data_IF_423049015013
#
_entry.id   IF_423049015013
#
_cell.length_a   1.000
_cell.length_b   1.000
_cell.length_c   1.000
_cell.angle_alpha   90.00
_cell.angle_beta   90.00
_cell.angle_gamma   90.00
#
_symmetry.space_group_name_H-M   'P 1'
#
loop_
_entity.id
_entity.type
_entity.pdbx_description
1 polymer ?
#
# COMPACT_ATOMS: atom_id res chain seq x y z
N UNK A 1 9.55 24.43 7.02
CA UNK A 1 8.33 23.63 7.65
C UNK A 1 7.86 22.62 7.10
N UNK A 2 7.69 21.38 7.25
CA UNK A 2 6.76 20.35 7.32
C UNK A 2 5.46 20.48 7.97
N UNK A 3 4.61 20.48 7.16
CA UNK A 3 3.17 20.19 7.86
C UNK A 3 2.66 19.30 7.57
N UNK A 4 2.30 18.78 8.49
CA UNK A 4 1.84 17.26 8.18
C UNK A 4 0.41 16.91 9.52
N UNK A 5 -0.20 16.27 8.55
CA UNK A 5 -2.03 15.93 9.02
C UNK A 5 -2.08 15.15 10.50
N UNK A 6 -2.58 15.45 11.07
CA UNK A 6 -2.37 14.75 12.98
C UNK A 6 -3.34 12.96 12.19
N UNK A 7 -2.21 12.03 12.28
CA UNK A 7 -2.49 10.36 11.60
C UNK A 7 -2.91 9.79 13.15
N UNK A 8 -3.89 9.16 13.37
CA UNK A 8 -3.70 8.18 14.39
C UNK A 8 -3.71 6.80 14.07
N UNK A 9 -3.42 6.02 15.36
CA UNK A 9 -2.40 4.41 15.03
C UNK A 9 -3.98 3.92 14.51
N UNK A 10 -3.05 2.93 13.49
CA UNK A 10 -3.67 1.88 12.96
C UNK A 10 -4.35 0.91 13.96
N UNK A 11 -4.74 0.33 13.92
CA UNK A 11 -5.69 -0.71 15.27
C UNK A 11 -5.03 -2.11 14.01
N UNK A 12 -4.59 -3.00 14.47
CA UNK A 12 -4.44 -4.33 13.63
C UNK A 12 -4.95 -5.46 14.45
N UNK A 13 -6.59 -5.54 13.27
CA UNK A 13 -6.81 -6.64 13.20
C UNK A 13 -6.76 -7.99 12.30
N UNK A 14 -7.11 -8.78 12.91
CA UNK A 14 -6.32 -9.91 12.08
C UNK A 14 -7.25 -10.06 10.75
N UNK A 15 -8.12 -9.23 9.83
CA UNK A 15 -7.68 -9.13 8.18
C UNK A 15 -6.86 -8.31 7.62
N UNK A 16 -6.04 -9.40 7.45
CA UNK A 16 -4.66 -9.42 6.47
C UNK A 16 -4.51 -8.60 5.04
N UNK A 17 -4.79 -7.62 5.29
CA UNK A 17 -4.42 -6.68 4.00
C UNK A 17 -4.57 -4.92 4.12
N UNK A 18 -6.41 -4.51 4.92
CA UNK A 18 -6.26 -3.08 5.30
C UNK A 18 -5.02 -2.74 5.94
N UNK A 19 -4.36 -3.52 6.84
CA UNK A 19 -3.28 -2.86 7.83
C UNK A 19 -2.09 -2.29 7.04
N UNK A 20 -1.90 -3.23 6.33
CA UNK A 20 -0.87 -2.92 5.12
C UNK A 20 -0.98 -1.95 4.13
N UNK A 21 -2.59 -1.85 3.42
CA UNK A 21 -2.76 -0.59 3.29
C UNK A 21 -2.46 0.52 3.37
N UNK A 22 -3.35 0.71 4.58
CA UNK A 22 -3.05 2.05 5.17
C UNK A 22 -1.38 2.34 5.63
N UNK A 23 -1.02 1.25 5.96
CA UNK A 23 0.60 1.53 6.62
C UNK A 23 1.45 1.42 4.89
N UNK A 24 1.44 1.43 4.10
CA UNK A 24 1.69 2.05 2.82
C UNK A 24 1.59 3.32 1.88
N UNK A 25 0.16 3.48 2.57
CA UNK A 25 -0.44 4.77 1.76
C UNK A 25 0.12 6.22 3.43
N UNK A 26 0.05 5.96 4.55
CA UNK A 26 0.77 6.67 5.61
C UNK A 26 2.48 6.84 5.11
N UNK A 27 3.11 5.93 4.94
CA UNK A 27 4.38 5.90 4.56
C UNK A 27 4.60 6.93 3.75
N UNK A 28 3.73 6.83 2.36
CA UNK A 28 3.73 7.71 1.31
C UNK A 28 3.33 9.21 1.44
N UNK A 29 2.74 9.26 2.56
CA UNK A 29 1.84 11.01 3.39
C UNK A 29 3.06 11.53 4.17
N UNK A 30 3.77 10.56 4.54
CA UNK A 30 5.08 10.56 5.42
C UNK A 30 6.06 10.69 5.08
N UNK A 31 6.80 10.47 3.25
CA UNK A 31 7.76 10.34 2.47
C UNK A 31 8.81 11.32 2.81
N UNK A 32 8.64 12.84 2.75
CA UNK A 32 8.56 14.10 3.09
C UNK A 32 9.72 13.96 4.75
N UNK A 33 8.96 13.60 5.20
CA UNK A 33 9.40 13.60 7.15
C UNK A 33 9.82 12.66 7.08
N UNK A 34 10.12 11.66 7.09
CA UNK A 34 10.90 10.33 6.97
C UNK A 34 12.11 10.42 6.41
N UNK A 35 12.28 11.29 4.91
CA UNK A 35 13.60 11.66 4.47
C UNK A 35 14.49 12.49 5.35
N UNK A 36 13.60 13.56 6.02
CA UNK A 36 14.21 14.47 6.86
C UNK A 36 14.90 13.59 8.13
N UNK A 37 14.11 12.35 8.75
CA UNK A 37 14.27 11.55 10.18
C UNK A 37 15.90 11.37 9.51
N UNK A 38 15.54 10.55 8.48
CA UNK A 38 16.51 9.59 8.21
C UNK A 38 18.11 10.31 8.32
N UNK A 39 17.62 11.46 7.52
CA UNK A 39 19.24 12.82 7.26
C UNK A 39 19.56 13.23 8.89
N UNK A 40 18.81 12.96 9.95
CA UNK A 40 19.45 13.04 11.25
C UNK A 40 20.60 11.87 11.37
N UNK A 41 21.58 13.02 12.20
CA UNK A 41 22.61 12.24 13.01
C UNK A 41 22.53 10.92 14.15
N UNK A 42 21.21 11.20 14.61
CA UNK A 42 20.83 10.71 15.70
C UNK A 42 20.31 8.69 15.32
N UNK A 43 19.93 9.21 13.90
CA UNK A 43 19.24 8.13 12.99
C UNK A 43 20.01 7.44 12.46
N UNK A 44 21.23 7.91 12.04
CA UNK A 44 22.51 7.03 11.17
C UNK A 44 22.34 5.52 10.96
N UNK A 45 21.79 4.81 11.62
CA UNK A 45 21.57 3.58 11.47
C UNK A 45 20.21 3.31 10.74
N UNK A 46 19.57 3.58 10.61
CA UNK A 46 18.21 3.86 9.87
C UNK A 46 18.14 4.24 8.48
N UNK A 47 19.43 4.58 8.04
CA UNK A 47 19.52 5.62 6.94
C UNK A 47 19.87 4.60 5.48
N UNK A 48 20.29 3.33 5.83
CA UNK A 48 20.91 2.18 4.92
C UNK A 48 19.28 1.24 4.52
N UNK A 49 17.87 1.63 5.61
CA UNK A 49 16.89 1.25 5.20
C UNK A 49 16.00 2.33 4.43
N UNK A 50 16.31 3.10 4.07
CA UNK A 50 16.43 4.25 2.91
C UNK A 50 15.29 3.59 1.98
N UNK A 51 14.09 3.88 1.61
CA UNK A 51 14.05 3.36 0.25
C UNK A 51 14.37 4.54 -0.79
N UNK A 52 14.62 3.63 -2.30
CA UNK A 52 15.01 4.21 -3.47
C UNK A 52 13.78 4.69 -4.42
N UNK A 53 13.86 5.96 -5.41
CA UNK A 53 12.70 5.73 -6.20
C UNK A 53 12.12 3.99 -6.87
N UNK A 54 12.88 3.64 -7.26
CA UNK A 54 11.96 2.02 -7.62
C UNK A 54 11.40 1.80 -6.43
N UNK A 55 11.64 1.78 -5.35
CA UNK A 55 11.28 0.47 -4.20
C UNK A 55 9.85 1.50 -3.80
N UNK A 56 9.68 3.22 -3.84
CA UNK A 56 8.98 3.71 -3.79
C UNK A 56 7.93 3.53 -4.91
N UNK A 57 8.23 3.28 -6.16
CA UNK A 57 6.95 3.18 -6.97
C UNK A 57 6.39 2.23 -6.62
N UNK A 58 7.25 0.95 -6.50
CA UNK A 58 6.63 -0.69 -5.85
C UNK A 58 5.68 -0.38 -4.68
N UNK A 59 5.98 -0.07 -3.92
CA UNK A 59 4.56 0.81 -3.07
C UNK A 59 3.68 1.07 -3.56
N UNK A 60 3.44 2.16 -4.16
CA UNK A 60 2.73 2.73 -5.07
C UNK A 60 1.72 1.98 -5.82
N UNK A 61 2.39 1.08 -6.45
CA UNK A 61 1.96 -0.28 -6.81
C UNK A 61 0.89 -1.33 -6.27
N UNK A 62 1.96 -1.43 -5.41
CA UNK A 62 0.86 -2.76 -4.12
C UNK A 62 -0.29 -1.64 -3.63
N UNK A 63 0.18 -0.28 -3.16
CA UNK A 63 -1.43 0.47 -2.57
C UNK A 63 -2.62 0.35 -3.83
N UNK A 64 -2.31 0.26 -5.42
CA UNK A 64 -3.19 0.50 -6.01
C UNK A 64 -3.88 -1.18 -5.81
N UNK A 65 -2.94 -2.29 -6.23
CA UNK A 65 -3.87 -3.86 -5.92
C UNK A 65 -4.41 -3.79 -4.50
N UNK A 66 -4.03 -3.38 -3.88
CA UNK A 66 -4.70 -3.35 -2.48
C UNK A 66 -6.02 -2.92 -2.13
N UNK A 67 -6.04 -1.35 -3.07
CA UNK A 67 -7.28 -0.77 -2.80
C UNK A 67 -8.36 -1.23 -3.95
N UNK A 68 -7.80 -2.52 -4.61
CA UNK A 68 -8.77 -2.76 -5.85
C UNK A 68 -9.35 -3.55 -4.86
N UNK A 69 -8.39 -4.95 -4.19
CA UNK A 69 -9.06 -5.55 -3.00
C UNK A 69 -9.72 -4.82 -2.11
N UNK A 70 -9.70 -4.00 -1.17
CA UNK A 70 -10.33 -3.54 0.04
C UNK A 70 -11.60 -2.95 -0.29
N UNK A 71 -12.18 -2.36 -2.00
CA UNK A 71 -13.34 -2.09 -2.10
C UNK A 71 -13.79 -3.55 -3.00
N UNK A 72 -13.64 -4.49 -3.75
CA UNK A 72 -14.08 -5.50 -4.02
C UNK A 72 -14.62 -6.52 -2.53
N UNK A 73 -13.88 -6.31 -1.32
CA UNK A 73 -14.29 -6.88 -0.26
C UNK A 73 -15.16 -6.52 0.67
N UNK A 74 -14.80 -4.88 0.89
CA UNK A 74 -15.36 -4.45 1.67
C UNK A 74 -16.91 -4.18 1.25
N UNK A 75 -17.18 -4.29 -0.23
CA UNK A 75 -18.36 -4.41 -0.26
C UNK A 75 -19.41 -5.86 -0.28
N UNK A 76 -18.74 -6.40 0.33
CA UNK A 76 -19.08 -8.15 0.60
C UNK A 76 -19.27 -7.96 2.00
N UNK A 77 -20.40 -7.47 3.16
CA UNK A 77 -20.40 -7.55 4.62
C UNK A 77 -21.13 -8.84 4.45
N UNK A 78 -20.93 -9.90 4.23
CA UNK A 78 -21.52 -11.77 4.11
C UNK A 78 -20.28 -12.47 3.16
N UNK A 79 -19.40 -13.11 4.04
CA UNK A 79 -18.58 -14.01 3.12
C UNK A 79 -19.67 -15.13 2.61
N UNK A 80 -19.80 -15.16 1.69
CA UNK A 80 -20.27 -16.21 0.84
C UNK A 80 -18.95 -16.62 -0.22
N UNK A 81 -18.58 -17.80 -0.35
CA UNK A 81 -17.78 -18.18 -1.61
C UNK A 81 -17.76 -18.10 -3.09
N UNK A 82 -19.57 -17.93 -3.00
CA UNK A 82 -19.98 -17.61 -4.38
C UNK A 82 -19.48 -16.10 -5.01
N UNK A 83 -19.42 -15.21 -4.58
CA UNK A 83 -18.28 -13.77 -4.56
C UNK A 83 -17.11 -13.61 -4.74
N UNK A 84 -16.53 -14.23 -4.10
CA UNK A 84 -14.99 -14.42 -3.85
C UNK A 84 -14.30 -15.18 -4.91
N UNK A 85 -14.52 -16.03 -5.90
CA UNK A 85 -14.16 -16.79 -7.35
C UNK A 85 -14.48 -15.98 -7.73
N UNK A 86 -15.59 -15.57 -8.22
CA UNK A 86 -16.10 -14.24 -9.58
C UNK A 86 -14.75 -13.20 -9.37
N UNK A 87 -14.81 -12.65 -8.00
CA UNK A 87 -13.82 -11.46 -7.55
C UNK A 87 -12.41 -11.17 -8.02
N UNK A 88 -11.92 -12.72 -7.58
CA UNK A 88 -10.79 -13.48 -7.67
C UNK A 88 -10.06 -13.15 -9.25
N UNK A 89 -11.55 -13.71 -9.78
CA UNK A 89 -11.45 -14.29 -11.51
C UNK A 89 -11.11 -12.78 -12.15
N UNK A 90 -11.90 -11.64 -11.71
CA UNK A 90 -12.04 -10.29 -12.25
C UNK A 90 -10.78 -9.35 -12.12
N UNK A 91 -10.23 -9.81 -10.82
CA UNK A 91 -8.75 -8.88 -10.11
C UNK A 91 -7.34 -9.90 -10.99
N UNK A 92 -7.94 -10.92 -11.57
CA UNK A 92 -6.55 -11.38 -12.31
C UNK A 92 -6.45 -11.11 -14.17
N UNK A 93 -7.82 -11.14 -14.31
CA UNK A 93 -8.27 -10.37 -15.23
C UNK A 93 -7.74 -8.98 -15.77
N UNK A 94 -7.65 -8.01 -14.45
CA UNK A 94 -7.67 -6.84 -14.49
C UNK A 94 -5.89 -6.30 -14.34
N UNK A 95 -5.36 -7.52 -13.77
CA UNK A 95 -4.21 -7.71 -13.75
C UNK A 95 -3.13 -7.74 -15.03
N UNK A 96 -3.41 -9.04 -15.71
CA UNK A 96 -3.23 -9.63 -17.11
C UNK A 96 -3.07 -8.52 -17.99
N UNK A 97 -4.00 -7.67 -17.79
CA UNK A 97 -4.58 -6.44 -18.85
C UNK A 97 -3.54 -5.25 -18.34
N UNK A 98 -3.07 -4.82 -17.30
CA UNK A 98 -2.24 -3.68 -16.93
C UNK A 98 -0.86 -4.41 -17.26
N UNK A 99 -0.12 -6.04 -16.91
CA UNK A 99 0.38 -6.24 -17.37
C UNK A 99 1.25 -6.25 -19.00
N UNK A 100 -0.40 -6.61 -19.57
CA UNK A 100 0.11 -6.45 -21.13
C UNK A 100 0.57 -5.01 -21.60
N UNK A 101 -0.31 -3.57 -20.62
CA UNK A 101 -0.64 -2.21 -21.47
C UNK A 101 0.71 -1.88 -20.71
N UNK A 102 1.79 -2.65 -20.25
CA UNK A 102 2.61 -1.64 -19.18
C UNK A 102 4.15 -3.13 -19.23
N UNK A 103 4.65 -3.31 -20.57
CA UNK A 103 5.51 -4.73 -20.42
C UNK A 103 7.00 -4.21 -19.60
N UNK A 104 6.87 -3.48 -18.87
CA UNK A 104 8.10 -2.93 -18.02
C UNK A 104 7.83 -3.02 -16.71
N UNK A 105 6.46 -3.21 -16.22
CA UNK A 105 6.46 -3.92 -14.84
C UNK A 105 7.13 -5.49 -14.75
#
# INVERSE_FOLDING_TARGET
SVHLRHLQLLCNVKTQWDSVFYMIRRLHELRQAIDYFLLMQANKDLADYKLNDAEWTALQDFEIILLVFQQLMSQECTPVLAGAIPAFEMFMASQEKLGTMNPHL
#
